data_IF_508730960761
#
_entry.id   IF_508730960761
#
_cell.length_a   1.000
_cell.length_b   1.000
_cell.length_c   1.000
_cell.angle_alpha   90.00
_cell.angle_beta   90.00
_cell.angle_gamma   90.00
#
_symmetry.space_group_name_H-M   'P 1'
#
loop_
_entity.id
_entity.type
_entity.pdbx_description
1 polymer ?
#
# COMPACT_ATOMS: atom_id res chain seq x y z
N UNK A 1 -22.95 -1.01 2.85
CA UNK A 1 -22.26 -1.19 1.64
C UNK A 1 -21.20 -2.26 1.39
N UNK A 2 -20.90 -2.57 2.69
CA UNK A 2 -20.35 -3.73 3.46
C UNK A 2 -21.44 -4.71 3.18
N UNK A 3 -21.09 -5.86 1.95
CA UNK A 3 -21.85 -7.04 1.73
C UNK A 3 -23.23 -6.79 0.50
N UNK A 4 -22.78 -5.76 -0.12
CA UNK A 4 -24.04 -5.35 -1.21
C UNK A 4 -23.66 -6.54 -2.39
N UNK A 5 -24.39 -7.73 -2.13
CA UNK A 5 -24.30 -8.90 -3.44
C UNK A 5 -24.09 -8.42 -4.86
N UNK A 6 -24.89 -7.59 -5.53
CA UNK A 6 -24.83 -7.05 -6.74
C UNK A 6 -23.41 -5.95 -7.08
N UNK A 7 -23.52 -5.41 -5.86
CA UNK A 7 -21.79 -4.36 -6.20
C UNK A 7 -20.73 -5.39 -6.68
N UNK A 8 -20.85 -5.75 -5.29
CA UNK A 8 -19.91 -7.43 -5.27
C UNK A 8 -19.86 -8.28 -6.16
N UNK A 9 -20.65 -8.94 -7.11
CA UNK A 9 -20.78 -9.61 -8.21
C UNK A 9 -20.31 -8.73 -9.77
N UNK A 10 -20.74 -7.63 -9.59
CA UNK A 10 -20.26 -6.41 -10.65
C UNK A 10 -18.80 -6.48 -10.98
N UNK A 11 -18.17 -6.03 -9.64
CA UNK A 11 -17.04 -5.74 -9.08
C UNK A 11 -16.10 -7.54 -9.31
N UNK A 12 -16.45 -8.55 -8.75
CA UNK A 12 -16.18 -10.22 -9.03
C UNK A 12 -16.00 -10.30 -11.01
N UNK A 13 -17.18 -9.92 -11.61
CA UNK A 13 -17.01 -9.82 -13.12
C UNK A 13 -15.66 -9.14 -13.90
N UNK A 14 -15.92 -8.09 -12.97
CA UNK A 14 -15.11 -6.72 -13.99
C UNK A 14 -14.04 -7.15 -13.48
N UNK A 15 -13.13 -7.85 -12.31
CA UNK A 15 -11.52 -8.36 -11.90
C UNK A 15 -11.75 -9.93 -12.42
N UNK A 16 -12.51 -10.26 -13.55
CA UNK A 16 -12.57 -11.70 -14.13
C UNK A 16 -12.36 -12.81 -13.16
N UNK A 17 -13.36 -12.81 -12.04
CA UNK A 17 -13.92 -14.18 -11.17
C UNK A 17 -14.82 -14.09 -10.89
N UNK A 18 -15.74 -14.44 -10.32
CA UNK A 18 -17.09 -14.80 -9.73
C UNK A 18 -16.55 -14.07 -8.20
N UNK A 19 -18.18 -14.54 -7.44
CA UNK A 19 -18.37 -13.96 -6.48
C UNK A 19 -17.65 -14.38 -4.83
N UNK A 20 -17.39 -15.69 -5.32
CA UNK A 20 -16.87 -16.40 -4.02
C UNK A 20 -15.26 -15.90 -4.56
N UNK A 21 -14.80 -16.18 -5.49
CA UNK A 21 -13.58 -15.76 -6.06
C UNK A 21 -12.94 -14.15 -5.40
N UNK A 22 -14.23 -13.31 -5.59
CA UNK A 22 -13.93 -12.25 -5.28
C UNK A 22 -14.34 -11.82 -3.75
N UNK A 23 -14.77 -12.26 -3.04
CA UNK A 23 -14.98 -12.11 -1.59
C UNK A 23 -13.58 -13.34 -0.67
N UNK A 24 -13.07 -14.17 -1.91
CA UNK A 24 -12.03 -14.69 -1.16
C UNK A 24 -10.94 -13.61 -1.10
N UNK A 25 -10.70 -13.22 -2.01
CA UNK A 25 -9.39 -11.98 -2.47
C UNK A 25 -9.73 -10.90 -1.42
N UNK A 26 -11.00 -10.33 -1.35
CA UNK A 26 -11.51 -9.20 -0.05
C UNK A 26 -10.85 -10.04 1.11
N UNK A 27 -11.33 -11.03 1.29
CA UNK A 27 -10.82 -11.65 2.91
C UNK A 27 -9.31 -11.67 3.02
N UNK A 28 -8.29 -12.13 1.71
CA UNK A 28 -7.40 -12.48 2.26
C UNK A 28 -6.46 -10.76 2.23
N UNK A 29 -7.08 -10.01 1.50
CA UNK A 29 -6.72 -8.23 1.57
C UNK A 29 -6.67 -7.85 2.99
N UNK A 30 -5.47 -7.04 3.60
CA UNK A 30 -5.42 -6.40 4.44
C UNK A 30 -6.08 -4.88 3.88
N UNK A 31 -7.73 -4.76 4.16
CA UNK A 31 -8.55 -3.83 3.42
C UNK A 31 -8.78 -2.44 4.29
N UNK A 32 -7.68 -2.50 5.74
CA UNK A 32 -7.83 -1.20 6.48
C UNK A 32 -9.29 -0.62 6.75
N UNK A 33 -10.57 -1.10 6.84
CA UNK A 33 -11.60 -0.56 6.72
C UNK A 33 -11.87 0.15 8.06
N UNK A 34 -11.20 -0.12 9.30
CA UNK A 34 -10.53 0.67 10.37
C UNK A 34 -9.31 1.45 10.20
N UNK A 35 -9.74 2.83 9.98
CA UNK A 35 -8.84 3.82 9.72
C UNK A 35 -7.47 4.48 10.77
N UNK A 36 -7.74 3.67 12.20
CA UNK A 36 -6.66 3.21 12.94
C UNK A 36 -6.00 2.06 12.54
N UNK A 37 -5.94 1.03 12.04
CA UNK A 37 -5.56 0.08 11.77
C UNK A 37 -4.46 0.47 11.07
N UNK A 38 -5.08 1.78 9.91
CA UNK A 38 -4.08 1.92 8.51
C UNK A 38 -3.22 3.13 9.09
N UNK A 39 -3.36 3.96 10.28
CA UNK A 39 -2.70 4.97 10.85
C UNK A 39 -1.23 3.58 11.52
N UNK A 40 -1.70 2.91 12.46
CA UNK A 40 -0.74 2.15 12.79
C UNK A 40 0.21 1.34 11.77
N UNK A 41 -0.28 0.94 11.19
CA UNK A 41 0.69 -0.17 10.18
C UNK A 41 1.37 0.81 9.59
N UNK A 42 0.55 1.90 8.97
CA UNK A 42 2.00 2.96 8.34
C UNK A 42 2.89 3.74 9.25
N UNK A 43 2.77 4.03 10.61
CA UNK A 43 3.98 4.11 11.56
C UNK A 43 4.72 3.38 11.92
N UNK A 44 4.80 1.83 11.51
CA UNK A 44 5.35 0.97 11.99
C UNK A 44 6.40 0.77 11.53
N UNK A 45 7.52 0.08 12.60
CA UNK A 45 8.65 -0.11 11.90
C UNK A 45 9.32 -0.90 10.88
N UNK A 46 7.57 -2.22 10.50
CA UNK A 46 8.10 -3.08 9.57
C UNK A 46 7.68 -2.43 8.53
N UNK A 47 7.31 -1.47 7.71
CA UNK A 47 6.97 -0.85 6.56
C UNK A 47 8.19 -0.19 6.02
N UNK A 48 8.93 0.33 6.25
CA UNK A 48 10.62 0.21 5.73
C UNK A 48 11.20 -0.72 5.09
N UNK A 49 11.14 -1.53 6.43
CA UNK A 49 11.67 -2.71 5.76
C UNK A 49 10.64 -3.53 4.89
N UNK A 50 9.72 -3.26 5.24
CA UNK A 50 8.48 -3.70 3.34
C UNK A 50 9.12 -3.36 1.95
N UNK A 51 9.31 -2.02 2.42
CA UNK A 51 9.28 -1.39 1.17
C UNK A 51 11.07 -1.38 0.50
N UNK A 52 11.96 -1.19 1.69
CA UNK A 52 13.22 -2.38 1.43
C UNK A 52 13.12 -3.20 0.41
N UNK A 53 12.77 -4.33 0.77
CA UNK A 53 12.75 -5.67 0.07
C UNK A 53 11.30 -5.74 -1.26
N UNK A 54 10.69 -4.83 -1.21
CA UNK A 54 10.28 -4.49 -2.17
C UNK A 54 10.79 -3.95 -3.18
N UNK A 55 11.85 -2.86 -3.16
CA UNK A 55 12.63 -2.12 -3.80
C UNK A 55 13.86 -3.02 -4.28
N UNK A 56 14.34 -4.41 -3.59
CA UNK A 56 15.27 -5.36 -3.98
C UNK A 56 14.54 -6.25 -5.19
N UNK A 57 13.43 -6.63 -4.58
CA UNK A 57 12.75 -7.57 -5.42
C UNK A 57 12.72 -6.59 -6.61
N UNK A 58 12.07 -5.28 -7.01
CA UNK A 58 11.71 -4.59 -8.43
C UNK A 58 13.25 -4.68 -9.23
N UNK A 59 14.41 -4.21 -8.33
CA UNK A 59 15.43 -4.19 -8.65
C UNK A 59 15.86 -5.67 -9.58
N UNK A 60 15.71 -6.31 -8.75
CA UNK A 60 16.24 -7.95 -9.14
C UNK A 60 15.62 -8.66 -10.49
N UNK A 61 14.15 -7.90 -10.72
CA UNK A 61 13.43 -8.42 -11.78
C UNK A 61 13.70 -7.73 -13.22
N UNK A 62 14.81 -6.27 -12.82
CA UNK A 62 14.59 -5.32 -13.81
C UNK A 62 13.34 -4.42 -13.84
N UNK A 63 12.43 -4.20 -12.74
CA UNK A 63 10.79 -3.71 -13.03
C UNK A 63 11.07 -2.40 -12.19
N UNK A 64 12.04 -2.21 -11.01
CA UNK A 64 12.15 -1.03 -10.35
C UNK A 64 11.98 -0.04 -11.67
N UNK A 65 12.45 0.27 -12.42
CA UNK A 65 12.78 1.17 -13.47
C UNK A 65 13.58 0.77 -14.56
N UNK A 66 13.50 1.76 -16.08
CA UNK A 66 14.28 1.46 -17.08
C UNK A 66 15.76 1.86 -16.53
N UNK A 67 16.62 1.12 -16.48
CA UNK A 67 17.88 1.71 -16.12
C UNK A 67 18.20 2.56 -14.35
N UNK A 68 17.63 1.75 -13.98
CA UNK A 68 17.36 1.78 -12.41
C UNK A 68 19.16 1.72 -11.65
N UNK A 69 20.14 2.25 -11.43
CA UNK A 69 21.49 2.34 -11.41
C UNK A 69 21.32 1.02 -10.13
N UNK A 70 20.49 1.08 -9.05
CA UNK A 70 20.42 0.28 -7.77
C UNK A 70 19.25 0.30 -7.59
N UNK A 71 18.70 -0.47 -6.02
CA UNK A 71 17.60 -0.61 -5.22
C UNK A 71 17.31 0.19 -4.69
N UNK A 72 18.52 0.95 -4.26
CA UNK A 72 18.05 2.79 -3.53
C UNK A 72 17.87 4.21 -4.39
N UNK A 73 17.49 3.29 -5.50
CA UNK A 73 17.12 4.71 -6.84
C UNK A 73 16.00 5.33 -6.31
N UNK A 74 15.14 4.64 -6.27
CA UNK A 74 13.39 5.41 -6.01
C UNK A 74 13.76 5.93 -4.31
N UNK A 75 13.81 7.00 -4.20
CA UNK A 75 13.23 7.19 -2.82
C UNK A 75 11.94 6.94 -2.06
N UNK A 76 11.78 6.62 -0.82
CA UNK A 76 10.25 6.74 -0.08
C UNK A 76 10.70 7.14 1.34
N UNK A 77 9.46 8.01 0.92
CA UNK A 77 9.64 8.81 2.31
C UNK A 77 8.25 7.76 3.37
N UNK A 78 8.74 8.28 4.66
CA UNK A 78 7.96 7.69 5.87
C UNK A 78 7.14 8.47 6.74
N UNK A 79 6.24 8.39 7.55
CA UNK A 79 5.39 9.38 8.38
C UNK A 79 6.59 10.24 9.64
N UNK A 80 7.48 9.57 9.85
CA UNK A 80 8.47 10.05 11.07
C UNK A 80 9.76 11.00 10.39
N UNK A 81 9.07 11.16 8.79
CA UNK A 81 10.32 11.90 8.17
C UNK A 81 11.88 11.04 7.92
N UNK A 82 11.71 9.40 7.62
CA UNK A 82 12.67 9.39 7.37
C UNK A 82 12.71 8.70 6.15
N UNK A 83 13.60 8.28 5.46
CA UNK A 83 13.55 7.95 3.91
C UNK A 83 14.45 7.02 3.74
N UNK A 84 14.19 5.55 3.16
CA UNK A 84 14.94 4.95 2.18
C UNK A 84 15.07 4.87 0.78
N UNK A 85 16.32 4.66 0.64
CA UNK A 85 16.31 5.10 -1.05
C UNK A 85 17.49 6.23 -1.07
N UNK A 86 16.99 6.68 -2.74
CA UNK A 86 17.46 8.57 -2.62
C UNK A 86 16.71 9.14 -2.13
N UNK A 87 17.01 10.71 -1.16
CA UNK A 87 16.97 10.98 -0.66
C UNK A 87 16.66 12.45 -1.44
N UNK A 88 17.25 12.37 -2.84
CA UNK A 88 16.99 13.52 -3.95
C UNK A 88 16.03 13.04 -4.75
N UNK A 89 15.88 11.64 -4.68
CA UNK A 89 15.07 10.98 -5.88
C UNK A 89 13.18 10.51 -5.40
N UNK A 90 12.82 11.34 -4.08
CA UNK A 90 11.25 10.84 -3.71
C UNK A 90 10.01 10.58 -4.56
N UNK A 91 9.77 9.50 -4.89
CA UNK A 91 8.51 9.30 -5.61
C UNK A 91 7.69 8.57 -4.73
N UNK A 92 8.17 8.22 -3.83
CA UNK A 92 6.78 7.44 -3.30
C UNK A 92 6.76 7.96 -1.19
N UNK A 93 5.10 8.10 -1.41
CA UNK A 93 5.34 8.80 0.49
C UNK A 93 4.24 8.13 1.08
N UNK A 94 4.65 7.41 1.86
CA UNK A 94 3.27 7.13 2.94
C UNK A 94 3.06 8.42 4.05
N UNK A 95 1.76 8.65 3.93
CA UNK A 95 1.20 10.42 4.82
C UNK A 95 0.17 9.20 5.57
N UNK A 96 0.16 9.63 6.99
CA UNK A 96 -1.23 9.31 7.48
C UNK A 96 -1.86 10.49 7.88
N UNK A 97 -1.81 11.87 7.28
CA UNK A 97 -2.59 12.58 7.69
C UNK A 97 -4.27 12.53 7.94
N UNK A 98 -4.62 11.99 6.67
CA UNK A 98 -5.66 11.46 6.16
C UNK A 98 -6.56 10.69 6.66
N UNK A 99 -5.67 9.59 7.08
CA UNK A 99 -6.35 8.21 7.94
C UNK A 99 -6.05 8.88 9.44
N UNK A 100 -5.41 9.29 10.21
CA UNK A 100 -5.42 10.33 11.31
C UNK A 100 -6.69 11.42 11.09
N UNK A 101 -6.67 11.92 10.38
CA UNK A 101 -8.05 12.26 10.33
C UNK A 101 -9.40 11.58 10.60
N UNK A 102 -9.40 10.53 9.64
CA UNK A 102 -11.07 9.72 10.01
C UNK A 102 -10.63 8.90 10.94
N UNK A 103 -9.25 8.47 11.87
CA UNK A 103 -10.02 7.91 12.95
C UNK A 103 -9.81 8.59 13.79
N UNK A 104 -9.55 9.93 14.19
CA UNK A 104 -10.37 11.17 14.96
C UNK A 104 -11.41 11.63 14.86
N UNK A 105 -12.53 11.31 13.95
CA UNK A 105 -13.74 11.60 13.78
C UNK A 105 -13.50 13.13 12.56
N UNK A 106 -12.16 13.49 12.16
CA UNK A 106 -12.38 14.67 11.61
C UNK A 106 -12.81 14.74 10.27
N UNK A 107 -13.42 13.91 9.62
CA UNK A 107 -13.52 13.59 8.04
C UNK A 107 -14.39 13.33 7.84
#
# INVERSE_FOLDING_TARGET
>A
AAGDEAALTAMAEASGTDLDGYKAQLASTQMFYDPAEAVTFTQSPELPTTMVNVAEFLFDKGILGEGAPSPDFVGVAYPDGSVTGDENNVKFRYDTTYMQMAADGAL
#
